data_IF_822061024760
#
_entry.id   IF_822061024760
#
_cell.length_a   1.000
_cell.length_b   1.000
_cell.length_c   1.000
_cell.angle_alpha   90.00
_cell.angle_beta   90.00
_cell.angle_gamma   90.00
#
_symmetry.space_group_name_H-M   'P 1'
#
loop_
_entity.id
_entity.type
_entity.pdbx_description
1 polymer ?
#
# COMPACT_ATOMS: atom_id res chain seq x y z
N UNK A 1 36.55 -20.68 -7.51
CA UNK A 1 35.20 -19.96 -6.31
C UNK A 1 35.50 -18.86 -5.46
N UNK A 2 36.87 -18.14 -5.52
CA UNK A 2 37.51 -16.81 -4.31
C UNK A 2 36.64 -15.78 -5.91
N UNK A 3 36.94 -15.94 -7.05
CA UNK A 3 36.88 -15.11 -8.27
C UNK A 3 35.55 -14.84 -8.39
N UNK A 4 34.06 -15.30 -8.68
CA UNK A 4 32.73 -15.28 -8.60
C UNK A 4 32.10 -14.37 -7.23
N UNK A 5 32.87 -14.63 -6.07
CA UNK A 5 32.07 -14.37 -4.89
C UNK A 5 32.76 -12.37 -4.80
N UNK A 6 33.97 -12.21 -5.34
CA UNK A 6 33.85 -10.74 -5.58
C UNK A 6 33.37 -9.99 -6.05
N UNK A 7 33.08 -10.63 -7.67
CA UNK A 7 32.48 -9.94 -8.57
C UNK A 7 30.98 -9.72 -8.24
N UNK A 8 30.13 -10.51 -7.41
CA UNK A 8 28.82 -10.50 -6.68
C UNK A 8 28.71 -9.22 -6.32
N UNK A 9 29.78 -9.33 -5.17
CA UNK A 9 30.17 -8.07 -4.20
C UNK A 9 30.15 -6.74 -4.70
N UNK A 10 31.13 -6.77 -5.96
CA UNK A 10 31.29 -5.99 -6.23
C UNK A 10 30.00 -5.10 -7.30
N UNK A 11 29.30 -6.08 -8.47
CA UNK A 11 28.17 -5.70 -8.79
C UNK A 11 26.98 -5.36 -7.56
N UNK A 12 27.08 -5.60 -6.40
CA UNK A 12 25.94 -4.90 -5.31
C UNK A 12 26.28 -3.72 -5.10
N UNK A 13 27.62 -3.60 -5.06
CA UNK A 13 28.43 -2.05 -4.62
C UNK A 13 28.00 -1.57 -5.74
N UNK A 14 27.96 -1.55 -6.81
CA UNK A 14 27.70 -0.83 -8.34
C UNK A 14 26.40 -0.33 -8.15
N UNK A 15 25.61 -1.70 -8.36
CA UNK A 15 24.12 -1.20 -7.90
C UNK A 15 23.51 -0.16 -6.88
N UNK A 16 24.46 -0.29 -5.64
CA UNK A 16 23.71 0.64 -4.85
C UNK A 16 24.06 1.56 -5.26
N UNK A 17 25.45 2.03 -5.73
CA UNK A 17 25.78 3.18 -6.33
C UNK A 17 25.06 3.63 -7.13
N UNK A 18 24.69 3.52 -8.19
CA UNK A 18 23.80 3.37 -9.05
C UNK A 18 22.35 3.86 -8.73
N UNK A 19 21.63 3.59 -7.68
CA UNK A 19 20.45 3.84 -7.08
C UNK A 19 20.63 5.12 -6.51
N UNK A 20 21.86 5.17 -5.59
CA UNK A 20 21.97 6.84 -4.76
C UNK A 20 22.04 7.76 -5.79
N UNK A 21 22.75 7.41 -6.66
CA UNK A 21 23.43 8.40 -8.26
C UNK A 21 22.80 8.29 -9.39
N UNK A 22 21.07 7.71 -9.00
CA UNK A 22 20.67 7.67 -10.61
C UNK A 22 21.00 8.57 -11.69
N UNK A 23 21.85 8.43 -13.01
CA UNK A 23 21.42 9.39 -14.01
C UNK A 23 23.24 10.00 -13.71
N UNK A 24 24.10 9.20 -12.83
CA UNK A 24 25.84 9.17 -13.46
C UNK A 24 25.82 9.68 -14.23
N UNK A 25 26.79 10.04 -14.90
CA UNK A 25 27.85 10.49 -16.14
C UNK A 25 28.13 8.90 -15.78
N UNK A 26 28.45 7.88 -16.98
CA UNK A 26 29.91 7.03 -17.30
C UNK A 26 31.32 7.18 -16.74
N UNK A 27 31.59 8.41 -16.83
CA UNK A 27 32.79 9.12 -16.86
C UNK A 27 33.03 8.92 -15.21
N UNK A 28 32.49 9.83 -14.56
CA UNK A 28 32.21 10.02 -13.34
C UNK A 28 31.66 8.96 -12.60
N UNK A 29 31.31 7.92 -12.82
CA UNK A 29 31.27 6.21 -12.70
C UNK A 29 32.07 5.63 -12.28
N UNK A 30 32.95 5.79 -13.26
CA UNK A 30 34.33 4.88 -13.25
C UNK A 30 35.55 5.63 -12.20
N UNK A 31 35.29 7.20 -11.66
CA UNK A 31 35.99 7.83 -11.01
C UNK A 31 35.94 6.77 -9.65
N UNK A 32 34.84 6.57 -9.42
CA UNK A 32 34.24 6.03 -8.05
C UNK A 32 34.91 4.69 -8.08
N UNK A 33 35.33 4.12 -8.64
CA UNK A 33 35.83 2.55 -8.71
C UNK A 33 37.17 2.31 -9.01
N UNK A 34 38.09 3.43 -8.79
CA UNK A 34 39.25 4.00 -9.45
C UNK A 34 40.33 2.97 -8.56
N UNK A 35 39.72 2.11 -7.36
CA UNK A 35 40.36 0.83 -6.78
C UNK A 35 40.29 -0.56 -7.16
N UNK A 36 39.28 -0.56 -7.91
CA UNK A 36 39.09 -1.75 -8.77
C UNK A 36 39.13 -2.30 -10.12
N UNK A 37 39.93 -3.05 -10.92
CA UNK A 37 40.18 -3.74 -12.06
C UNK A 37 38.91 -2.68 -13.05
N UNK A 38 39.52 -1.98 -13.75
CA UNK A 38 38.30 -1.74 -15.02
C UNK A 38 37.93 -2.81 -15.43
N UNK A 39 38.31 -3.79 -16.21
CA UNK A 39 38.10 -5.00 -16.53
C UNK A 39 37.33 -5.56 -15.45
N UNK A 40 37.35 -5.60 -14.55
CA UNK A 40 36.12 -6.17 -13.23
C UNK A 40 34.94 -5.50 -13.50
N UNK A 41 35.27 -3.85 -13.59
CA UNK A 41 34.16 -3.35 -13.06
C UNK A 41 32.83 -3.61 -14.08
N UNK A 42 33.58 -3.14 -15.56
CA UNK A 42 33.23 -3.81 -17.09
C UNK A 42 31.98 -4.93 -16.48
N UNK A 43 32.60 -5.80 -16.49
CA UNK A 43 32.07 -7.07 -16.31
C UNK A 43 30.89 -7.08 -15.64
N UNK A 44 30.94 -6.52 -14.26
CA UNK A 44 29.86 -6.36 -13.55
C UNK A 44 29.19 -5.51 -13.28
N UNK A 45 29.49 -4.38 -14.23
CA UNK A 45 28.51 -3.29 -14.99
C UNK A 45 27.76 -4.22 -16.31
N UNK A 46 28.10 -4.63 -17.14
CA UNK A 46 27.36 -5.22 -18.24
C UNK A 46 26.19 -6.07 -17.62
N UNK A 47 27.20 -7.34 -16.94
CA UNK A 47 26.00 -8.06 -16.28
C UNK A 47 24.53 -7.56 -15.78
N UNK A 48 25.04 -6.59 -15.11
CA UNK A 48 23.84 -5.84 -14.35
C UNK A 48 23.20 -5.10 -15.88
N UNK A 49 23.37 -4.69 -16.72
CA UNK A 49 22.81 -4.42 -17.81
C UNK A 49 21.98 -5.39 -18.36
N UNK A 50 22.78 -6.66 -18.83
CA UNK A 50 21.89 -7.52 -19.31
C UNK A 50 20.86 -7.89 -18.68
N UNK A 51 20.93 -7.99 -17.00
CA UNK A 51 20.08 -8.24 -16.31
C UNK A 51 18.75 -7.54 -16.17
N UNK A 52 18.51 -6.34 -16.99
CA UNK A 52 17.60 -5.04 -16.69
C UNK A 52 17.89 -4.63 -15.59
N UNK A 53 18.39 -4.75 -14.57
CA UNK A 53 19.12 -3.97 -13.46
C UNK A 53 19.54 -2.52 -13.65
N UNK A 54 20.42 -2.31 -14.69
CA UNK A 54 21.02 -1.07 -14.66
C UNK A 54 20.61 -0.68 -16.37
N UNK A 55 20.67 0.34 -17.04
CA UNK A 55 20.15 1.13 -18.20
C UNK A 55 21.57 2.29 -19.08
N UNK A 56 22.05 2.20 -19.87
CA UNK A 56 22.79 3.39 -20.51
C UNK A 56 21.87 3.83 -20.86
N UNK A 57 21.72 5.14 -20.96
CA UNK A 57 20.82 6.20 -21.41
C UNK A 57 21.78 7.21 -21.74
N UNK A 58 21.62 7.78 -23.65
CA UNK A 58 22.53 8.92 -23.99
C UNK A 58 21.79 9.74 -23.66
N UNK A 59 22.74 10.84 -23.43
CA UNK A 59 22.50 12.49 -22.85
C UNK A 59 23.27 13.31 -23.76
N UNK A 60 22.88 13.78 -25.37
CA UNK A 60 24.02 14.51 -25.61
C UNK A 60 25.28 13.65 -26.17
N UNK A 61 26.31 14.23 -25.91
CA UNK A 61 27.30 13.12 -26.22
C UNK A 61 27.77 12.91 -24.57
N UNK A 62 27.03 12.52 -23.28
CA UNK A 62 27.54 11.69 -22.78
C UNK A 62 26.60 10.47 -22.31
N UNK A 63 26.79 9.28 -22.22
CA UNK A 63 26.73 7.97 -21.33
C UNK A 63 26.08 8.62 -19.51
N UNK A 64 24.88 8.05 -19.66
CA UNK A 64 24.29 8.15 -18.38
C UNK A 64 23.78 6.50 -17.82
N UNK A 65 23.99 6.05 -16.56
CA UNK A 65 23.95 5.46 -16.05
C UNK A 65 22.71 5.12 -15.20
N UNK A 66 21.37 4.53 -14.98
CA UNK A 66 19.99 4.81 -14.21
C UNK A 66 19.64 3.10 -14.35
N UNK A 67 19.11 3.30 -12.88
CA UNK A 67 18.38 1.74 -12.92
C UNK A 67 17.28 1.86 -13.61
N UNK A 68 16.60 0.97 -13.59
CA UNK A 68 15.72 0.69 -14.81
C UNK A 68 14.18 1.11 -14.17
N UNK A 69 14.00 1.08 -12.96
CA UNK A 69 13.14 1.53 -12.17
C UNK A 69 13.24 3.50 -12.61
N UNK A 70 14.15 4.02 -12.12
CA UNK A 70 14.44 5.29 -13.12
C UNK A 70 14.54 5.81 -14.02
N UNK A 71 14.41 5.03 -15.43
CA UNK A 71 14.57 5.45 -16.74
C UNK A 71 13.22 5.75 -17.26
N UNK A 72 13.41 7.03 -17.83
CA UNK A 72 11.27 7.71 -18.45
C UNK A 72 11.37 6.66 -19.63
N UNK A 73 12.30 6.22 -20.14
CA UNK A 73 12.39 6.59 -21.91
C UNK A 73 12.68 5.75 -22.82
N UNK A 74 13.80 4.51 -22.38
CA UNK A 74 13.88 3.27 -23.54
C UNK A 74 13.01 1.98 -23.26
N UNK A 75 12.59 2.18 -21.63
CA UNK A 75 12.09 0.68 -21.71
C UNK A 75 10.41 1.02 -22.31
N UNK A 76 9.50 2.13 -22.20
CA UNK A 76 8.84 2.19 -23.43
C UNK A 76 9.26 1.86 -24.74
N UNK A 77 10.44 2.20 -25.42
CA UNK A 77 10.60 1.91 -27.17
C UNK A 77 10.74 0.36 -26.62
N UNK A 78 11.61 -0.85 -25.71
CA UNK A 78 11.22 -2.04 -25.79
C UNK A 78 10.44 -2.42 -25.67
N UNK A 79 9.17 -2.36 -24.80
CA UNK A 79 7.75 -2.57 -24.72
C UNK A 79 7.34 -2.41 -26.14
N UNK A 80 7.31 -0.82 -26.38
CA UNK A 80 6.55 -1.11 -27.91
C UNK A 80 6.97 -1.90 -28.85
N UNK A 81 8.21 -2.78 -29.07
CA UNK A 81 8.63 -3.40 -30.20
C UNK A 81 8.55 -4.76 -29.78
N UNK A 82 8.16 -5.22 -28.26
CA UNK A 82 7.36 -6.40 -27.74
C UNK A 82 6.01 -6.13 -28.13
N UNK A 83 5.35 -5.39 -27.94
CA UNK A 83 3.91 -5.45 -28.37
C UNK A 83 3.70 -5.58 -29.78
N UNK A 84 4.35 -4.69 -30.86
CA UNK A 84 4.28 -5.11 -32.04
C UNK A 84 4.69 -6.51 -32.59
N UNK A 85 5.29 -7.81 -31.62
CA UNK A 85 5.30 -8.80 -31.62
C UNK A 85 4.31 -10.12 -31.03
N UNK A 86 3.48 -8.97 -30.55
CA UNK A 86 2.12 -10.18 -29.36
C UNK A 86 0.70 -9.46 -30.64
N UNK A 87 0.88 -8.41 -31.58
CA UNK A 87 -0.33 -7.76 -32.16
C UNK A 87 -0.08 -8.69 -33.37
N UNK A 88 0.68 -9.66 -33.58
CA UNK A 88 0.13 -10.34 -35.21
C UNK A 88 -0.87 -11.62 -34.49
N UNK A 89 -0.70 -12.16 -33.46
CA UNK A 89 -1.74 -13.22 -32.99
C UNK A 89 -2.66 -12.93 -32.08
N UNK A 90 -4.06 -13.14 -32.84
CA UNK A 90 -5.34 -13.42 -32.36
C UNK A 90 -6.07 -12.63 -31.54
N UNK A 91 -6.73 -11.65 -31.99
CA UNK A 91 -7.85 -11.55 -31.78
C UNK A 91 -8.53 -12.66 -31.49
N UNK A 92 -8.72 -12.98 -29.86
CA UNK A 92 -9.81 -14.26 -29.41
C UNK A 92 -11.07 -13.26 -28.38
N UNK A 93 -11.69 -14.24 -28.71
CA UNK A 93 -12.97 -13.95 -27.89
C UNK A 93 -13.58 -13.70 -26.51
N UNK A 94 -14.56 -13.19 -26.00
CA UNK A 94 -14.67 -12.96 -24.92
C UNK A 94 -14.99 -14.23 -23.77
N UNK A 95 -13.61 -14.61 -23.41
CA UNK A 95 -13.77 -15.65 -22.26
C UNK A 95 -13.65 -15.00 -20.86
N UNK A 96 -14.83 -15.44 -20.12
CA UNK A 96 -14.82 -14.92 -19.17
C UNK A 96 -13.34 -15.14 -18.36
N UNK A 97 -12.16 -14.07 -18.01
CA UNK A 97 -10.99 -13.90 -17.11
C UNK A 97 -11.35 -13.83 -15.64
N UNK A 98 -11.20 -15.09 -14.92
CA UNK A 98 -11.62 -15.63 -13.54
C UNK A 98 -10.64 -14.00 -12.90
N UNK A 99 -11.19 -13.04 -12.33
CA UNK A 99 -10.67 -11.83 -11.77
C UNK A 99 -10.12 -12.51 -10.45
N UNK A 100 -8.76 -12.02 -9.75
CA UNK A 100 -8.06 -12.86 -8.55
C UNK A 100 -8.93 -11.93 -7.16
N UNK A 101 -8.58 -12.55 -6.47
CA UNK A 101 -9.27 -11.86 -4.94
C UNK A 101 -9.13 -10.53 -4.48
N UNK A 102 -8.10 -10.03 -5.24
CA UNK A 102 -8.02 -8.57 -5.00
C UNK A 102 -7.62 -7.98 -6.57
N UNK A 103 -8.21 -6.90 -6.86
CA UNK A 103 -7.86 -6.12 -7.95
C UNK A 103 -8.11 -4.35 -8.48
N UNK A 104 -7.65 -3.84 -8.89
CA UNK A 104 -8.08 -2.53 -9.04
C UNK A 104 -8.54 -1.96 -10.34
N UNK A 105 -9.72 -2.15 -10.84
CA UNK A 105 -10.30 -1.72 -11.73
C UNK A 105 -9.95 -0.42 -12.35
N UNK A 106 -9.39 -0.08 -13.76
CA UNK A 106 -9.43 1.29 -14.24
C UNK A 106 -10.30 1.71 -15.31
N UNK A 107 -11.29 2.99 -15.29
CA UNK A 107 -11.58 3.27 -16.53
C UNK A 107 -11.68 4.57 -16.92
N UNK A 108 -11.15 5.21 -18.45
CA UNK A 108 -11.27 6.46 -18.97
C UNK A 108 -11.38 6.36 -20.29
N UNK A 109 -12.32 7.56 -20.67
CA UNK A 109 -13.09 7.70 -22.07
C UNK A 109 -11.58 8.34 -22.28
N UNK A 110 -11.94 8.24 -24.02
CA UNK A 110 -10.93 9.32 -25.22
C UNK A 110 -10.66 11.05 -24.75
N UNK A 111 -9.98 10.93 -24.89
CA UNK A 111 -9.43 12.24 -24.06
C UNK A 111 -8.74 12.93 -25.18
N UNK A 112 -8.62 14.44 -25.01
CA UNK A 112 -7.73 15.70 -26.07
C UNK A 112 -6.03 15.32 -25.60
N UNK A 113 -5.93 14.84 -23.97
CA UNK A 113 -4.67 15.17 -23.71
C UNK A 113 -3.79 14.57 -24.39
N UNK A 114 -2.45 15.26 -24.33
CA UNK A 114 -1.14 14.69 -25.32
C UNK A 114 -0.95 13.52 -24.99
N UNK A 115 -1.41 13.24 -23.33
CA UNK A 115 -0.88 11.68 -23.19
C UNK A 115 -1.85 10.81 -23.38
N UNK A 116 -2.69 10.86 -24.17
CA UNK A 116 -3.90 9.84 -24.67
C UNK A 116 -3.23 8.66 -24.63
N UNK A 117 -2.45 8.45 -25.96
CA UNK A 117 -2.14 7.49 -26.16
C UNK A 117 -1.11 6.67 -25.53
N UNK A 118 -0.67 7.23 -24.65
CA UNK A 118 0.43 6.51 -23.31
C UNK A 118 -0.62 5.98 -22.83
N UNK A 119 -1.55 6.50 -22.06
CA UNK A 119 -2.19 6.02 -21.18
C UNK A 119 -3.18 4.69 -21.34
N UNK A 120 -3.42 4.75 -22.95
CA UNK A 120 -4.24 3.55 -23.70
C UNK A 120 -2.86 2.31 -24.01
N UNK A 121 -2.00 2.36 -24.21
CA UNK A 121 -0.82 1.70 -24.24
C UNK A 121 -0.47 1.42 -22.84
N UNK A 122 -0.79 1.93 -21.90
CA UNK A 122 -0.51 1.17 -20.39
C UNK A 122 -1.27 0.62 -19.95
N UNK A 123 -2.39 0.70 -20.32
CA UNK A 123 -3.65 0.07 -20.11
C UNK A 123 -4.10 -1.27 -20.72
N UNK A 124 -3.75 -1.19 -21.90
CA UNK A 124 -3.64 -2.71 -22.54
C UNK A 124 -2.56 -3.57 -22.13
N UNK A 125 -1.78 -3.58 -21.01
CA UNK A 125 -0.96 -4.16 -20.06
C UNK A 125 -1.43 -4.58 -19.34
N UNK A 126 -2.92 -4.40 -18.94
CA UNK A 126 -3.56 -4.64 -17.54
C UNK A 126 -4.43 -6.25 -18.03
N UNK A 127 -5.46 -6.88 -17.30
CA UNK A 127 -5.51 -8.25 -17.22
C UNK A 127 -6.34 -8.77 -18.04
N UNK A 128 -7.48 -7.79 -18.16
CA UNK A 128 -8.50 -7.65 -19.15
C UNK A 128 -8.71 -6.19 -19.52
N UNK A 129 -8.14 -6.16 -20.37
CA UNK A 129 -8.13 -4.80 -21.29
C UNK A 129 -8.92 -4.85 -22.41
N UNK A 130 -9.96 -3.88 -21.98
CA UNK A 130 -11.63 -3.96 -22.69
C UNK A 130 -12.06 -2.53 -23.20
N UNK A 131 -11.97 -2.28 -24.28
CA UNK A 131 -12.83 -0.95 -24.92
C UNK A 131 -14.05 -1.08 -25.56
N UNK A 132 -14.77 -0.46 -25.55
CA UNK A 132 -16.24 -0.46 -25.45
C UNK A 132 -16.72 1.37 -25.87
N UNK A 133 -17.76 0.92 -27.01
CA UNK A 133 -17.99 2.04 -27.44
C UNK A 133 -19.22 2.51 -26.85
N UNK A 134 -19.62 3.58 -26.59
CA UNK A 134 -20.74 4.07 -26.00
C UNK A 134 -21.13 5.77 -26.60
N UNK A 135 -20.98 6.74 -26.22
CA UNK A 135 -21.53 8.31 -26.63
C UNK A 135 -19.73 8.56 -26.95
N UNK A 136 -18.61 7.83 -26.69
CA UNK A 136 -17.28 8.06 -26.29
C UNK A 136 -16.62 7.02 -26.13
N UNK A 137 -15.53 6.41 -27.13
CA UNK A 137 -14.71 5.21 -26.61
C UNK A 137 -14.44 5.41 -25.45
N UNK A 138 -14.30 4.00 -24.59
CA UNK A 138 -14.09 4.07 -22.98
C UNK A 138 -12.95 2.27 -22.76
N UNK A 139 -11.98 3.23 -22.03
CA UNK A 139 -10.93 1.93 -21.65
C UNK A 139 -11.36 1.73 -20.77
N UNK A 140 -11.14 -0.06 -20.16
CA UNK A 140 -11.50 -0.57 -19.34
C UNK A 140 -10.15 -1.58 -19.04
N UNK A 141 -9.75 -1.60 -17.88
CA UNK A 141 -8.67 -2.62 -17.87
C UNK A 141 -7.90 -2.43 -16.09
N UNK A 142 -8.12 -4.01 -15.98
CA UNK A 142 -7.45 -4.39 -14.00
C UNK A 142 -6.12 -4.53 -14.06
N UNK A 143 -5.85 -4.88 -12.90
CA UNK A 143 -4.55 -4.83 -11.94
C UNK A 143 -4.49 -5.52 -10.53
N UNK A 144 -3.58 -6.36 -10.64
CA UNK A 144 -3.31 -7.11 -9.70
C UNK A 144 -2.31 -6.76 -8.67
N UNK A 145 -2.74 -7.13 -7.51
CA UNK A 145 -1.47 -7.20 -6.09
C UNK A 145 0.00 -7.48 -6.63
N UNK A 146 0.45 -7.46 -7.56
CA UNK A 146 1.79 -7.92 -7.63
C UNK A 146 2.36 -6.66 -8.47
N UNK A 147 3.41 -6.84 -8.06
CA UNK A 147 4.01 -5.49 -7.54
C UNK A 147 4.46 -5.03 -9.11
N UNK A 148 4.67 -5.70 -10.71
CA UNK A 148 4.80 -5.48 -11.93
C UNK A 148 3.16 -4.80 -12.02
N UNK A 149 2.25 -5.40 -12.08
CA UNK A 149 0.96 -5.11 -12.67
C UNK A 149 0.51 -3.84 -11.95
N UNK A 150 0.88 -3.52 -10.29
CA UNK A 150 0.19 -2.65 -9.17
C UNK A 150 1.15 -1.53 -10.43
N UNK A 151 2.63 -1.92 -10.26
CA UNK A 151 3.62 -0.25 -10.88
C UNK A 151 3.01 0.23 -12.45
N UNK A 152 2.62 -1.06 -13.22
CA UNK A 152 1.87 -0.24 -14.25
C UNK A 152 0.42 0.39 -13.94
N UNK A 153 -0.66 -0.19 -13.14
CA UNK A 153 -1.42 0.78 -12.91
C UNK A 153 -1.30 2.36 -12.07
N UNK A 154 0.11 2.16 -11.59
CA UNK A 154 0.50 3.86 -10.97
C UNK A 154 0.91 4.32 -11.51
N UNK A 155 1.21 4.04 -12.83
CA UNK A 155 2.14 4.76 -13.77
C UNK A 155 1.00 5.40 -15.21
N UNK A 156 -0.12 4.66 -14.92
CA UNK A 156 -1.18 4.63 -15.57
C UNK A 156 -2.03 5.85 -15.10
N UNK A 157 -2.29 5.83 -13.43
CA UNK A 157 -3.07 6.70 -12.35
C UNK A 157 -2.68 7.46 -12.54
N UNK A 158 -1.15 8.17 -12.58
CA UNK A 158 -0.78 9.11 -12.52
C UNK A 158 -0.90 10.32 -14.34
N UNK A 159 -0.96 9.16 -14.81
CA UNK A 159 -1.71 10.09 -15.97
C UNK A 159 -2.73 11.14 -16.47
N UNK A 160 -4.10 9.67 -15.56
CA UNK A 160 -5.22 9.96 -16.06
C UNK A 160 -6.08 10.45 -14.53
N UNK A 161 -5.16 10.72 -13.40
CA UNK A 161 -5.69 10.73 -11.91
C UNK A 161 -6.91 12.04 -12.38
N UNK A 162 -6.25 12.87 -13.08
CA UNK A 162 -7.21 14.35 -13.27
C UNK A 162 -7.55 14.76 -14.45
N UNK A 163 -8.09 13.21 -15.01
CA UNK A 163 -8.97 13.22 -16.37
C UNK A 163 -10.05 13.48 -15.15
N UNK A 164 -11.39 13.98 -15.84
CA UNK A 164 -12.66 14.05 -15.58
C UNK A 164 -13.77 12.38 -15.81
N UNK A 165 -13.14 11.93 -16.76
CA UNK A 165 -13.55 10.56 -16.96
C UNK A 165 -13.02 9.54 -16.30
N UNK A 166 -11.53 9.65 -15.65
CA UNK A 166 -11.16 8.74 -15.09
C UNK A 166 -12.20 8.26 -13.88
N UNK A 167 -12.27 6.95 -13.38
CA UNK A 167 -12.92 6.07 -12.72
C UNK A 167 -11.94 5.09 -12.18
N UNK A 168 -12.22 4.73 -11.13
CA UNK A 168 -11.29 3.29 -10.44
C UNK A 168 -12.28 2.99 -9.14
N UNK A 169 -11.94 1.40 -9.11
CA UNK A 169 -12.73 0.76 -8.55
C UNK A 169 -11.46 -0.14 -7.99
N UNK A 170 -12.01 -1.00 -6.83
CA UNK A 170 -11.21 -2.07 -5.80
C UNK A 170 -12.31 -3.44 -5.69
N UNK A 171 -11.99 -4.12 -6.40
CA UNK A 171 -13.18 -5.59 -6.18
C UNK A 171 -14.14 -5.56 -6.78
N UNK A 172 -14.98 -4.51 -7.74
CA UNK A 172 -16.03 -3.94 -8.14
C UNK A 172 -16.73 -2.78 -7.17
N UNK A 173 -15.96 -1.96 -6.53
CA UNK A 173 -16.36 -1.03 -5.59
C UNK A 173 -15.60 0.19 -5.67
N UNK A 174 -15.87 1.52 -5.69
CA UNK A 174 -15.65 2.34 -6.39
C UNK A 174 -15.20 3.08 -4.40
N UNK A 175 -13.72 3.78 -4.97
CA UNK A 175 -13.05 4.20 -3.93
C UNK A 175 -13.32 5.75 -3.80
N UNK A 176 -13.45 6.40 -2.59
CA UNK A 176 -12.92 8.03 -2.65
C UNK A 176 -11.68 8.25 -2.75
N UNK A 177 -11.48 9.17 -3.83
CA UNK A 177 -10.21 9.57 -4.09
C UNK A 177 -8.81 9.64 -3.27
N UNK A 178 -9.31 10.00 -1.70
CA UNK A 178 -8.38 9.81 -0.24
C UNK A 178 -8.36 8.77 0.03
N UNK A 179 -8.69 7.64 -0.12
CA UNK A 179 -8.36 6.08 -0.21
C UNK A 179 -7.74 5.83 -0.60
N UNK A 180 -7.73 6.20 -2.02
CA UNK A 180 -6.96 5.73 -3.02
C UNK A 180 -5.65 6.30 -3.69
N UNK A 181 -5.25 7.61 -3.17
CA UNK A 181 -3.77 8.10 -2.84
C UNK A 181 -3.37 7.11 -1.94
N UNK A 182 -4.03 7.17 -0.82
CA UNK A 182 -3.33 6.40 0.56
C UNK A 182 -3.01 5.32 0.30
N UNK A 183 -4.11 4.42 -0.19
CA UNK A 183 -3.22 2.96 -0.93
C UNK A 183 -2.25 2.90 -1.64
N UNK A 184 -2.33 4.20 -2.91
CA UNK A 184 -1.14 3.91 -3.88
C UNK A 184 -0.05 4.72 -3.66
N UNK A 185 -0.07 5.20 -2.64
CA UNK A 185 1.40 6.18 -1.67
C UNK A 185 1.92 4.61 -1.41
N UNK A 186 1.53 4.12 -0.22
CA UNK A 186 2.15 3.13 0.61
C UNK A 186 2.35 2.07 0.06
N UNK A 187 1.56 1.28 -0.76
CA UNK A 187 1.39 0.14 -1.55
C UNK A 187 2.77 0.17 -2.45
N UNK A 188 2.69 1.19 -3.40
CA UNK A 188 4.03 1.47 -4.09
C UNK A 188 5.35 1.70 -3.71
N UNK A 189 4.92 2.30 -2.84
CA UNK A 189 6.62 1.92 -1.73
C UNK A 189 6.47 0.15 -1.28
N UNK A 190 5.90 -0.38 -1.03
CA UNK A 190 6.18 -1.54 -0.93
C UNK A 190 6.54 -2.51 -2.02
N UNK A 191 5.96 -2.21 -3.43
CA UNK A 191 6.51 -2.32 -4.22
C UNK A 191 7.67 -2.44 -5.13
N UNK A 192 8.54 -1.28 -4.31
CA UNK A 192 9.46 -0.88 -4.66
C UNK A 192 10.82 -1.10 -3.58
N UNK A 193 10.33 -1.73 -2.68
CA UNK A 193 11.34 -2.14 -1.26
C UNK A 193 11.68 -3.38 -1.74
N UNK A 194 13.04 -3.68 -1.02
CA UNK A 194 13.76 -4.56 -0.78
C UNK A 194 14.16 -4.78 0.71
N UNK A 195 13.75 -5.80 1.58
CA UNK A 195 13.03 -6.61 1.32
C UNK A 195 11.12 -5.85 1.18
N UNK A 196 10.91 -6.92 0.74
CA UNK A 196 9.21 -6.56 0.32
C UNK A 196 8.05 -7.13 2.00
N UNK A 197 8.92 -8.15 2.32
CA UNK A 197 7.80 -9.26 3.23
C UNK A 197 8.04 -8.19 4.38
N UNK A 198 8.63 -7.67 4.78
CA UNK A 198 8.75 -7.35 6.44
C UNK A 198 8.40 -5.66 5.55
N UNK A 199 7.71 -5.38 4.89
CA UNK A 199 7.62 -3.70 4.92
C UNK A 199 6.35 -3.48 5.32
N UNK A 200 5.66 -3.92 5.44
CA UNK A 200 4.36 -4.06 6.19
C UNK A 200 4.24 -4.66 8.18
N UNK A 201 4.79 -5.68 8.33
CA UNK A 201 5.52 -5.72 10.06
C UNK A 201 6.27 -4.73 10.35
N UNK A 202 7.15 -3.85 9.01
CA UNK A 202 8.15 -2.93 9.82
C UNK A 202 9.23 -3.14 9.45
N UNK A 203 9.96 -2.19 8.34
CA UNK A 203 11.20 -2.73 7.50
C UNK A 203 12.32 -2.00 8.65
N UNK A 204 12.22 -1.03 9.55
CA UNK A 204 12.96 -1.01 10.93
C UNK A 204 12.55 -0.46 12.01
N UNK A 205 13.34 -0.80 13.18
CA UNK A 205 13.05 -0.65 14.72
C UNK A 205 11.44 0.76 14.95
N UNK A 206 11.57 1.84 14.45
CA UNK A 206 10.67 2.52 14.45
C UNK A 206 9.02 2.14 14.22
N UNK A 207 9.36 1.14 12.71
CA UNK A 207 8.02 0.73 12.27
C UNK A 207 7.84 -0.83 13.09
N UNK A 208 8.55 -1.54 13.47
CA UNK A 208 8.06 -3.05 13.95
C UNK A 208 7.09 -3.05 14.90
N UNK A 209 6.29 -4.16 14.46
CA UNK A 209 4.90 -4.34 15.26
C UNK A 209 4.43 -6.12 14.84
N UNK A 210 3.38 -6.60 15.87
CA UNK A 210 2.81 -7.35 15.61
C UNK A 210 1.78 -7.86 14.33
N UNK A 211 1.10 -6.70 14.17
CA UNK A 211 -0.11 -5.97 13.11
C UNK A 211 -0.43 -6.65 11.84
N UNK A 212 1.17 -6.74 11.42
CA UNK A 212 1.30 -7.10 10.19
C UNK A 212 1.06 -5.79 9.22
N UNK A 213 0.46 -4.24 9.72
CA UNK A 213 0.64 -3.22 9.22
C UNK A 213 1.18 -2.14 9.77
N UNK A 214 2.19 -1.03 9.84
CA UNK A 214 2.75 -0.54 10.54
C UNK A 214 1.71 0.83 10.21
N UNK A 215 1.04 1.12 9.03
CA UNK A 215 -0.10 2.45 9.06
C UNK A 215 -1.12 2.38 10.67
N UNK A 216 -1.46 1.14 10.91
CA UNK A 216 -2.01 1.14 12.25
C UNK A 216 -1.40 1.79 13.44
N UNK A 217 -0.44 2.38 13.44
CA UNK A 217 0.16 3.39 14.10
C UNK A 217 1.03 2.55 15.46
N UNK A 218 0.46 1.28 15.96
CA UNK A 218 0.83 0.28 17.04
C UNK A 218 2.40 -0.52 16.73
N UNK A 219 3.19 0.49 16.72
CA UNK A 219 4.48 0.11 16.39
C UNK A 219 5.53 1.02 17.48
N UNK A 220 6.80 0.46 17.20
CA UNK A 220 7.95 0.65 18.02
C UNK A 220 7.40 2.56 18.17
N UNK A 221 8.15 3.02 17.41
CA UNK A 221 8.13 4.35 17.63
C UNK A 221 6.87 5.25 17.38
N UNK A 222 5.84 4.93 17.97
CA UNK A 222 4.25 5.34 17.79
C UNK A 222 4.03 4.86 19.26
N UNK A 223 2.92 4.09 19.11
CA UNK A 223 2.52 4.06 20.19
C UNK A 223 2.47 2.10 20.48
N UNK A 224 3.36 1.31 21.04
CA UNK A 224 3.88 0.24 20.72
C UNK A 224 2.86 -0.57 21.72
N UNK A 225 2.09 -1.82 21.72
CA UNK A 225 0.94 -2.49 21.94
C UNK A 225 1.11 -2.61 23.78
N UNK A 226 2.73 -2.44 24.36
CA UNK A 226 3.12 -2.86 25.73
C UNK A 226 2.56 -1.19 26.14
N UNK A 227 2.14 -0.45 25.54
CA UNK A 227 1.56 0.67 26.32
C UNK A 227 0.35 1.05 26.58
N UNK A 228 -0.80 -0.10 25.88
CA UNK A 228 -1.94 -0.10 26.73
C UNK A 228 -2.23 -0.95 27.86
N UNK A 229 -2.03 -0.07 28.70
CA UNK A 229 -2.41 -0.99 29.37
C UNK A 229 -2.64 -0.15 31.31
N UNK A 230 -2.20 -0.84 32.26
CA UNK A 230 -2.63 -0.27 33.69
C UNK A 230 -1.80 -1.29 35.04
N UNK A 231 -1.67 -0.95 35.60
CA UNK A 231 -1.07 -1.67 37.08
C UNK A 231 -1.75 -2.30 37.84
N UNK A 232 -2.17 -3.32 38.29
CA UNK A 232 -2.73 -3.71 39.63
C UNK A 232 -1.94 -3.28 40.69
N UNK A 233 -2.46 -3.91 42.00
CA UNK A 233 -2.07 -3.40 43.37
C UNK A 233 -0.79 -4.49 43.55
N UNK A 234 -0.35 -5.46 42.89
CA UNK A 234 0.64 -6.30 42.54
C UNK A 234 1.98 -5.70 41.70
N UNK A 235 1.60 -4.53 41.28
CA UNK A 235 2.50 -3.92 40.52
C UNK A 235 2.99 -5.27 38.85
N UNK A 236 1.52 -5.58 38.81
CA UNK A 236 1.57 -6.54 37.80
C UNK A 236 1.12 -5.98 36.13
N UNK A 237 1.49 -5.17 35.09
CA UNK A 237 1.28 -4.72 34.13
C UNK A 237 -0.05 -5.42 33.33
N UNK A 238 -1.35 -4.89 33.46
CA UNK A 238 -2.11 -5.71 32.30
C UNK A 238 -2.21 -4.78 31.48
N UNK A 239 -2.43 -6.20 30.53
CA UNK A 239 -2.21 -5.02 28.88
C UNK A 239 -4.43 -4.80 28.75
N UNK A 240 -4.31 -4.04 28.08
CA UNK A 240 -5.91 -3.33 27.38
C UNK A 240 -5.80 -3.78 26.35
N UNK A 241 -6.46 -4.86 25.89
CA UNK A 241 -6.53 -5.44 24.29
C UNK A 241 -8.04 -4.71 24.16
N UNK A 242 -8.96 -4.51 24.29
CA UNK A 242 -10.22 -4.20 24.29
C UNK A 242 -9.46 -2.61 23.59
N UNK A 243 -8.55 -1.75 24.39
CA UNK A 243 -7.94 -0.72 23.67
C UNK A 243 -7.57 -0.75 22.47
N UNK A 244 -6.68 -1.38 22.41
CA UNK A 244 -5.54 -1.85 21.25
C UNK A 244 -6.83 -2.53 20.29
N UNK A 245 -7.72 -3.11 20.28
CA UNK A 245 -8.55 -3.63 19.49
C UNK A 245 -9.38 -2.30 18.78
N UNK A 246 -9.61 -1.23 19.83
CA UNK A 246 -10.75 0.00 19.28
C UNK A 246 -9.60 0.63 18.06
N UNK A 247 -8.57 1.03 19.08
CA UNK A 247 -7.39 1.30 18.01
C UNK A 247 -7.13 1.06 16.73
N UNK A 248 -6.94 -0.72 16.18
CA UNK A 248 -6.70 -1.53 15.02
C UNK A 248 -7.78 -0.66 14.44
N UNK A 249 -9.37 -0.97 14.66
CA UNK A 249 -10.42 -0.57 14.09
C UNK A 249 -10.66 0.95 13.74
N UNK A 250 -10.13 1.72 14.25
CA UNK A 250 -10.13 3.19 14.02
C UNK A 250 -9.04 3.47 13.05
N UNK A 251 -7.57 2.79 13.01
CA UNK A 251 -6.62 3.63 12.03
C UNK A 251 -7.04 2.80 10.89
N UNK A 252 -7.71 1.03 10.73
CA UNK A 252 -7.77 0.40 9.74
C UNK A 252 -9.24 0.80 8.27
N UNK A 253 -9.81 1.93 8.99
CA UNK A 253 -10.63 2.39 8.27
C UNK A 253 -10.62 2.82 6.56
N UNK A 254 -9.53 3.25 6.45
CA UNK A 254 -8.37 3.23 4.69
C UNK A 254 -7.78 2.42 4.48
N UNK A 255 -7.64 1.34 5.46
CA UNK A 255 -6.66 0.23 5.02
C UNK A 255 -7.15 -1.09 4.21
N UNK A 256 -8.67 -0.60 4.53
CA UNK A 256 -9.59 -1.93 3.84
C UNK A 256 -9.40 -2.43 2.54
N UNK A 257 -8.84 -1.72 1.47
CA UNK A 257 -8.75 -1.30 0.02
C UNK A 257 -7.11 -2.30 0.19
N UNK A 258 -6.31 -2.06 0.97
CA UNK A 258 -5.35 -2.62 0.71
C UNK A 258 -4.93 -3.91 0.37
N UNK A 259 -4.22 -4.95 -0.42
CA UNK A 259 -4.76 -6.08 -0.30
C UNK A 259 -3.85 -7.03 0.03
N UNK A 260 -2.46 -6.10 1.27
CA UNK A 260 -1.54 -6.80 2.06
C UNK A 260 -2.53 -7.03 3.21
N UNK A 261 -3.74 -5.43 3.82
CA UNK A 261 -4.02 -5.37 5.10
C UNK A 261 -5.28 -6.73 5.54
N UNK A 262 -5.60 -7.27 6.68
CA UNK A 262 -6.35 -7.96 7.02
C UNK A 262 -6.64 -7.83 8.41
N UNK A 263 -8.09 -7.81 8.79
CA UNK A 263 -8.70 -7.54 10.10
C UNK A 263 -8.09 -8.68 11.07
N UNK A 264 -8.86 -9.64 10.19
CA UNK A 264 -8.93 -11.19 10.90
C UNK A 264 -7.48 -11.54 11.43
N UNK A 265 -6.32 -11.35 10.70
CA UNK A 265 -5.01 -10.95 11.12
C UNK A 265 -4.53 -10.28 12.17
N UNK A 266 -5.19 -9.03 12.12
CA UNK A 266 -4.87 -8.23 13.40
C UNK A 266 -5.56 -8.73 14.56
N UNK A 267 -6.58 -9.76 14.86
CA UNK A 267 -7.20 -10.00 15.44
C UNK A 267 -6.63 -11.40 16.14
N UNK A 268 -5.68 -12.00 15.25
CA UNK A 268 -5.30 -12.90 15.70
C UNK A 268 -3.86 -12.44 16.36
N UNK A 269 -2.85 -11.42 16.05
CA UNK A 269 -1.58 -10.90 16.75
C UNK A 269 -2.07 -10.48 17.73
N UNK A 270 -3.74 -9.33 17.75
CA UNK A 270 -4.24 -9.20 19.26
C UNK A 270 -4.19 -10.41 20.30
N UNK A 271 -5.08 -11.80 19.78
CA UNK A 271 -4.93 -12.61 20.85
C UNK A 271 -3.54 -12.80 21.13
N UNK A 272 -2.35 -13.20 20.38
CA UNK A 272 -1.12 -13.53 20.49
C UNK A 272 -0.33 -12.92 21.76
N UNK A 273 -0.77 -11.25 22.03
CA UNK A 273 0.27 -10.44 23.24
C UNK A 273 -0.60 -11.30 24.51
N UNK A 274 0.62 -10.91 25.04
CA UNK A 274 0.33 -11.48 26.66
C UNK A 274 -1.16 -10.58 27.26
N UNK A 275 -1.49 -11.34 28.20
CA UNK A 275 -2.48 -10.42 29.19
C UNK A 275 -1.96 -9.72 30.32
N UNK A 276 -1.03 -10.25 30.68
CA UNK A 276 -0.50 -9.45 32.07
C UNK A 276 1.18 -9.64 31.44
N UNK A 277 2.01 -8.89 31.74
CA UNK A 277 3.37 -9.11 32.12
C UNK A 277 3.81 -7.99 33.44
N UNK A 278 4.78 -9.15 34.09
CA UNK A 278 5.30 -8.83 35.64
C UNK A 278 6.83 -8.42 35.64
N UNK A 279 7.00 -7.09 35.57
CA UNK A 279 8.43 -6.67 35.63
C UNK A 279 8.94 -6.66 36.48
N UNK A 280 8.56 -7.66 37.74
CA UNK A 280 9.58 -7.36 39.05
C UNK A 280 9.67 -9.29 38.93
N UNK A 281 9.43 -9.96 38.28
CA UNK A 281 9.78 -11.30 37.41
C UNK A 281 10.53 -10.93 36.10
N UNK A 282 10.07 -10.49 35.16
CA UNK A 282 10.47 -10.88 33.92
C UNK A 282 11.68 -9.47 33.73
N UNK A 283 12.82 -9.30 34.04
CA UNK A 283 13.79 -8.45 34.17
C UNK A 283 13.93 -7.81 33.13
N UNK A 284 13.52 -8.48 31.68
CA UNK A 284 13.45 -8.18 29.96
C UNK A 284 12.47 -6.56 30.22
N UNK A 285 11.41 -6.61 30.62
CA UNK A 285 10.94 -5.80 30.89
C UNK A 285 10.95 -4.62 32.37
N UNK A 286 11.10 -3.28 31.86
CA UNK A 286 11.13 -2.38 32.66
C UNK A 286 10.36 -1.37 33.15
N UNK A 287 9.51 -1.15 34.32
CA UNK A 287 8.80 0.28 34.84
C UNK A 287 9.58 1.42 34.23
N UNK A 288 8.56 2.13 33.38
CA UNK A 288 8.71 3.60 33.36
C UNK A 288 7.92 4.42 33.25
N UNK A 289 6.89 5.33 34.04
CA UNK A 289 6.68 5.93 34.75
C UNK A 289 4.94 5.15 34.87
N UNK A 290 4.21 5.43 34.14
CA UNK A 290 2.94 4.92 34.28
C UNK A 290 2.41 4.03 33.38
N UNK A 291 3.40 3.10 32.82
CA UNK A 291 4.28 2.18 31.63
C UNK A 291 5.02 1.19 31.97
N UNK A 292 5.21 0.21 31.13
CA UNK A 292 6.16 -0.94 30.96
C UNK A 292 7.19 -0.62 29.45
N UNK A 293 8.61 -0.38 29.42
CA UNK A 293 9.06 -0.81 27.90
C UNK A 293 9.56 -1.86 27.66
N UNK A 294 10.13 -2.41 26.71
CA UNK A 294 11.76 -3.39 26.69
C UNK A 294 12.84 -2.77 27.26
N UNK A 295 13.28 -3.66 28.01
CA UNK A 295 14.89 -3.57 28.11
C UNK A 295 15.90 -2.36 27.78
N UNK A 296 15.79 -3.16 26.16
CA UNK A 296 16.25 -2.66 25.06
C UNK A 296 15.88 -2.60 23.63
N UNK A 297 16.01 -1.92 22.89
CA UNK A 297 15.62 -2.07 21.66
C UNK A 297 15.23 -3.47 20.73
N UNK A 298 16.38 -4.13 21.30
CA UNK A 298 16.99 -5.39 20.32
C UNK A 298 15.78 -6.37 20.93
N UNK A 299 15.43 -6.38 22.07
CA UNK A 299 14.35 -7.14 23.20
C UNK A 299 13.00 -6.47 22.70
N UNK A 300 12.59 -5.36 22.30
CA UNK A 300 11.78 -5.10 21.50
C UNK A 300 11.60 -5.03 20.07
N UNK A 301 12.41 -5.15 19.24
CA UNK A 301 12.21 -6.22 18.19
C UNK A 301 12.45 -7.54 18.19
N UNK A 302 12.93 -8.44 18.92
CA UNK A 302 12.39 -9.59 19.31
C UNK A 302 10.94 -10.06 19.30
N UNK A 303 10.57 -9.14 20.30
CA UNK A 303 9.65 -9.76 20.79
C UNK A 303 8.45 -9.44 19.97
N UNK A 304 8.56 -8.48 18.80
CA UNK A 304 7.67 -7.93 17.81
C UNK A 304 7.48 -8.91 16.53
N UNK A 305 9.08 -9.42 16.30
CA UNK A 305 8.93 -10.27 15.04
C UNK A 305 8.33 -11.72 15.63
N UNK A 306 8.84 -12.68 16.89
CA UNK A 306 7.95 -13.70 17.29
C UNK A 306 6.44 -13.57 17.92
N UNK A 307 5.90 -12.55 17.99
CA UNK A 307 4.56 -12.40 17.97
C UNK A 307 4.08 -12.29 16.55
N UNK A 308 4.75 -12.05 15.43
CA UNK A 308 4.54 -11.81 13.93
C UNK A 308 4.49 -13.48 13.93
N UNK A 309 5.91 -14.18 13.99
CA UNK A 309 6.29 -15.40 13.69
C UNK A 309 4.66 -16.72 14.17
N UNK A 310 4.33 -16.48 15.79
CA UNK A 310 3.79 -16.80 16.15
C UNK A 310 2.10 -16.70 15.12
N UNK A 311 1.70 -15.69 14.99
CA UNK A 311 0.40 -15.05 14.04
C UNK A 311 0.37 -15.74 13.11
N UNK A 312 1.57 -15.61 11.80
CA UNK A 312 1.67 -16.58 10.42
C UNK A 312 1.34 -17.75 10.84
N UNK A 313 1.92 -18.50 11.88
CA UNK A 313 2.03 -20.04 11.98
C UNK A 313 -0.25 -20.29 12.11
N UNK A 314 -0.49 -19.54 12.82
CA UNK A 314 -2.13 -20.23 13.09
C UNK A 314 -2.70 -19.40 12.08
N UNK A 315 -2.38 -18.55 11.00
CA UNK A 315 -3.20 -18.28 10.06
C UNK A 315 -2.54 -19.35 9.01
N UNK A 316 -1.50 -20.03 8.70
CA UNK A 316 -1.67 -21.14 7.89
C UNK A 316 -2.46 -22.53 8.23
N UNK A 317 -2.81 -22.45 9.98
CA UNK A 317 -3.56 -23.75 10.01
C UNK A 317 -5.29 -23.51 9.61
N UNK A 318 -5.29 -21.80 9.24
CA UNK A 318 -6.94 -21.61 8.21
C UNK A 318 -6.73 -21.89 7.22
N UNK A 319 -5.63 -21.95 6.25
CA UNK A 319 -5.44 -21.79 4.93
C UNK A 319 -5.19 -23.11 4.61
N UNK A 320 -4.47 -23.92 5.44
CA UNK A 320 -4.35 -25.45 4.81
C UNK A 320 -5.83 -26.27 4.79
N UNK A 321 -7.05 -25.82 5.19
CA UNK A 321 -8.32 -27.08 4.28
C UNK A 321 -8.97 -25.70 3.12
N UNK A 322 -8.51 -26.35 1.61
CA UNK A 322 -9.78 -26.04 0.43
C UNK A 322 -10.78 -24.87 0.76
N UNK A 323 -10.51 -23.72 0.57
CA UNK A 323 -11.67 -22.93 0.52
C UNK A 323 -11.12 -21.81 -0.29
N UNK A 324 -11.95 -21.36 -1.43
CA UNK A 324 -13.71 -21.48 -1.87
C UNK A 324 -14.18 -21.14 -0.72
N UNK A 325 -14.96 -19.94 -1.00
CA UNK A 325 -15.53 -19.11 0.28
C UNK A 325 -14.65 -18.74 1.37
N UNK A 326 -13.98 -17.37 1.01
CA UNK A 326 -14.54 -15.70 2.00
C UNK A 326 -15.43 -14.81 0.71
N UNK A 327 -16.56 -15.10 0.89
CA UNK A 327 -17.85 -14.06 0.65
C UNK A 327 -17.58 -13.25 1.61
N UNK A 328 -16.91 -11.91 1.02
CA UNK A 328 -17.36 -10.36 1.84
C UNK A 328 -18.50 -10.69 1.97
N UNK A 329 -19.52 -10.84 2.46
CA UNK A 329 -20.68 -10.18 3.02
C UNK A 329 -20.75 -9.64 3.84
N UNK A 330 -20.57 -7.93 3.76
CA UNK A 330 -20.62 -7.09 5.13
C UNK A 330 -21.62 -7.51 5.41
N UNK A 331 -21.61 -7.58 6.91
CA UNK A 331 -22.57 -7.89 8.53
C UNK A 331 -23.47 -6.69 8.30
N UNK A 332 -24.33 -6.53 8.05
CA UNK A 332 -25.32 -5.27 8.05
C UNK A 332 -25.99 -5.62 9.90
N UNK A 333 -24.95 -5.52 10.28
CA UNK A 333 -25.37 -4.74 12.18
C UNK A 333 -24.17 -3.92 12.89
N UNK A 334 -25.17 -2.70 12.02
CA UNK A 334 -24.69 -1.47 12.43
C UNK A 334 -26.29 -0.76 12.74
N UNK A 335 -27.38 -0.94 12.89
CA UNK A 335 -28.16 -0.20 13.82
C UNK A 335 -28.81 -0.99 14.99
N UNK A 336 -28.05 -0.66 16.18
CA UNK A 336 -28.83 -0.30 17.32
C UNK A 336 -27.99 0.15 18.54
N UNK A 337 -27.90 1.21 19.03
CA UNK A 337 -27.66 1.92 19.53
C UNK A 337 -28.47 3.14 20.10
N UNK A 338 -29.69 2.96 20.68
CA UNK A 338 -30.36 4.26 21.06
C UNK A 338 -31.31 3.95 21.95
N UNK A 339 -31.45 3.26 22.92
CA UNK A 339 -32.61 3.24 23.94
C UNK A 339 -32.31 2.90 25.14
N UNK A 340 -31.41 3.99 26.33
CA UNK A 340 -31.62 4.05 27.64
C UNK A 340 -33.39 5.04 27.75
N UNK A 341 -33.48 4.22 29.07
CA UNK A 341 -35.29 4.86 29.56
C UNK A 341 -34.73 6.29 29.60
N UNK A 342 -35.99 7.05 29.66
CA UNK A 342 -36.58 7.65 30.53
C UNK A 342 -37.56 8.16 29.98
N UNK A 343 -38.85 8.68 31.13
CA UNK A 343 -39.91 8.55 31.71
C UNK A 343 -40.53 9.14 30.66
N UNK A 344 -42.02 8.71 30.61
CA UNK A 344 -43.44 9.43 30.27
C UNK A 344 -43.76 10.57 30.82
N UNK A 345 -43.65 11.64 30.11
CA UNK A 345 -44.57 12.28 30.38
C UNK A 345 -45.32 13.48 29.02
N UNK A 346 -46.40 13.00 29.19
CA UNK A 346 -47.53 13.42 28.33
C UNK A 346 -47.64 15.11 27.84
N UNK A 347 -47.46 15.61 26.60
CA UNK A 347 -47.61 17.03 26.16
C UNK A 347 -47.81 16.73 24.91
N UNK A 348 -49.32 17.12 24.18
CA UNK A 348 -49.87 16.87 22.72
C UNK A 348 -49.33 18.32 22.45
N UNK A 349 -48.86 18.49 21.23
CA UNK A 349 -48.96 19.41 20.30
C UNK A 349 -48.98 19.08 18.50
N UNK A 350 -50.17 19.51 18.24
CA UNK A 350 -50.79 19.60 16.27
C UNK A 350 -49.83 19.79 15.69
N UNK A 351 -50.31 19.12 14.77
CA UNK A 351 -49.41 19.36 13.34
C UNK A 351 -49.45 20.71 12.74
N UNK A 352 -48.37 20.74 12.13
CA UNK A 352 -47.92 22.03 11.02
C UNK A 352 -46.70 21.94 9.70
N UNK A 353 -47.35 22.57 9.01
CA UNK A 353 -46.22 23.19 7.48
C UNK A 353 -45.04 24.03 8.10
N UNK A 354 -44.19 23.05 7.78
CA UNK A 354 -42.73 24.06 8.01
C UNK A 354 -42.18 23.93 6.92
N UNK A 355 -42.15 24.37 5.64
CA UNK A 355 -41.19 24.98 4.56
C UNK A 355 -41.29 26.20 4.06
N UNK A 356 -42.49 26.91 4.40
CA UNK A 356 -42.74 28.10 3.63
C UNK A 356 -41.97 29.55 4.06
N UNK A 357 -41.54 29.46 5.79
CA UNK A 357 -40.74 30.40 6.38
C UNK A 357 -39.50 30.78 5.89
N UNK A 358 -38.87 30.18 5.08
CA UNK A 358 -37.44 30.14 4.85
C UNK A 358 -37.06 31.17 4.01
N UNK A 359 -37.93 31.09 2.90
CA UNK A 359 -37.97 31.32 1.61
C UNK A 359 -38.31 33.06 1.12
N UNK A 360 -38.92 33.50 2.22
CA UNK A 360 -39.54 34.92 2.86
C UNK A 360 -38.15 35.86 3.72
N UNK A 361 -37.44 35.25 4.14
CA UNK A 361 -36.56 35.75 5.22
C UNK A 361 -35.44 35.77 3.73
N UNK A 362 -35.13 35.25 3.28
CA UNK A 362 -33.76 35.60 1.96
C UNK A 362 -34.21 36.56 1.45
N UNK A 363 -35.28 36.73 0.79
CA UNK A 363 -35.62 37.61 -0.17
C UNK A 363 -35.92 38.94 0.33
N UNK A 364 -36.51 39.20 1.28
CA UNK A 364 -36.40 40.48 2.26
C UNK A 364 -34.96 41.20 2.33
N UNK A 365 -34.41 39.93 2.62
CA UNK A 365 -32.42 40.10 2.89
C UNK A 365 -31.66 40.78 1.85
N UNK A 366 -32.52 40.10 0.84
CA UNK A 366 -31.86 40.79 -0.64
C UNK A 366 -32.37 42.03 -0.72
N UNK A 367 -33.51 42.53 -0.88
CA UNK A 367 -34.03 43.24 -0.96
C UNK A 367 -33.20 44.42 0.04
N UNK A 368 -33.06 44.48 0.74
CA UNK A 368 -32.24 45.45 1.61
C UNK A 368 -30.92 45.16 1.52
N UNK A 369 -29.89 44.48 0.92
CA UNK A 369 -28.40 45.14 0.53
C UNK A 369 -28.51 45.12 -0.92
N UNK A 370 -29.64 45.81 -1.35
CA UNK A 370 -29.65 45.77 -3.25
C UNK A 370 -30.49 47.49 -3.05
N UNK A 371 -30.92 47.63 -1.96
CA UNK A 371 -31.70 48.86 -2.82
C UNK A 371 -30.75 50.22 -1.57
#
# INVERSE_FOLDING_TARGET
MANNQSIEKLKTNIYNFIIENSGIIMKDFYNNFQGESKSLVNTALNELIETNKVVKMKAGRTVKLCVVAKSPNKYLKKLEKQVEAVTSSKIHDCENIELPNWYIGVSFKKSTSKNYSQAVALSRLGLNYEEKMEDTLIHHSSYTKDSRSFLIFMNLYNIIKDWNSCRIEINNKFLFQKSLDTLTECYCNKCKSSPKDSFCSGYNLKTANPFECHRLNINIGGTPWWKYGYYDAKCIWHIDKEDIRKTVNENSYNLNCCPDFSNPRCKIALNKIPDMINPNINKNWIKVNDSIEPKDEEFALLVSKNLEAASLLDISKFTGNKSSDINPNLDSNFSNFNTSNNSTNNINYNSGCGCLFLIIIVIVIFAYIFS
#
